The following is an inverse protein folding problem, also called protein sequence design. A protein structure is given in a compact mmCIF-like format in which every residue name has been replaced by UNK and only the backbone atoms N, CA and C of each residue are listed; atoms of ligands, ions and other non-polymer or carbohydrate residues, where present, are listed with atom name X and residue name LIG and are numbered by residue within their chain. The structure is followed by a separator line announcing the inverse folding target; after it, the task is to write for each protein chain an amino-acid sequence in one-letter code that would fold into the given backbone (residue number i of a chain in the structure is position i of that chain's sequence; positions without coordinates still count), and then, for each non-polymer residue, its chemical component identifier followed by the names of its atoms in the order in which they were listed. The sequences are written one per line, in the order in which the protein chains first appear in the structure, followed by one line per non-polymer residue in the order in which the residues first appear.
data_IF_406609146986
#
_entry.id   IF_406609146986
#
_cell.length_a   1.000
_cell.length_b   1.000
_cell.length_c   1.000
_cell.angle_alpha   90.00
_cell.angle_beta   90.00
_cell.angle_gamma   90.00
#
_symmetry.space_group_name_H-M   'P 1'
#
loop_
_entity.id
_entity.type
_entity.pdbx_description
1 polymer ?
#
# COMPACT_ATOMS: atom_id res chain seq x y z
N UNK A 1 -5.58 -6.82 23.97
CA UNK A 1 -5.60 -5.45 22.88
C UNK A 1 -6.38 -5.64 21.95
N UNK A 2 -6.23 -6.30 21.32
CA UNK A 2 -6.73 -6.50 19.99
C UNK A 2 -8.54 -7.33 20.12
N UNK A 3 -8.77 -7.76 20.90
CA UNK A 3 -9.59 -8.20 20.94
C UNK A 3 -10.98 -7.11 21.72
N UNK A 4 -10.20 -6.19 22.26
CA UNK A 4 -10.92 -4.51 22.77
C UNK A 4 -11.15 -3.91 22.13
N UNK A 5 -10.31 -3.62 20.98
CA UNK A 5 -10.38 -2.74 19.86
C UNK A 5 -11.67 -2.94 18.63
N UNK A 6 -11.58 -4.60 18.46
CA UNK A 6 -12.69 -5.49 17.82
C UNK A 6 -13.93 -5.33 18.25
N UNK A 7 -14.05 -5.34 19.68
CA UNK A 7 -15.31 -4.45 20.00
C UNK A 7 -15.37 -3.17 20.15
N UNK A 8 -14.67 -2.11 20.47
CA UNK A 8 -15.06 -0.88 20.00
C UNK A 8 -15.11 -0.62 18.47
N UNK A 9 -14.98 -1.23 17.64
CA UNK A 9 -14.79 -1.12 16.22
C UNK A 9 -16.55 -1.06 15.51
N UNK A 10 -17.85 -1.50 16.24
CA UNK A 10 -19.02 -1.84 15.89
C UNK A 10 -19.43 -0.63 17.02
N UNK A 11 -18.90 -0.15 18.30
CA UNK A 11 -19.35 1.17 19.40
C UNK A 11 -18.67 2.29 18.31
N UNK A 12 -17.62 2.42 17.68
CA UNK A 12 -17.39 3.45 16.95
C UNK A 12 -18.20 3.68 15.67
N UNK A 13 -18.67 3.02 14.67
CA UNK A 13 -19.79 2.99 13.78
C UNK A 13 -21.08 3.34 13.89
N UNK A 14 -21.38 3.13 15.03
CA UNK A 14 -23.18 3.57 15.76
C UNK A 14 -23.21 4.43 16.85
N UNK A 15 -21.99 4.91 17.42
CA UNK A 15 -22.30 5.58 18.26
C UNK A 15 -21.09 7.40 17.42
N UNK A 16 -22.07 8.36 17.78
CA UNK A 16 -20.91 9.87 17.65
C UNK A 16 -20.60 10.30 18.93
N UNK A 17 -20.78 10.19 20.12
CA UNK A 17 -20.12 10.51 21.73
C UNK A 17 -19.16 9.45 21.44
N UNK A 18 -18.72 8.25 20.92
CA UNK A 18 -17.73 7.42 21.15
C UNK A 18 -17.05 7.66 20.23
N UNK A 19 -17.73 7.93 19.03
CA UNK A 19 -16.32 8.95 18.03
C UNK A 19 -15.70 10.16 18.52
N UNK A 20 -16.43 10.74 19.11
CA UNK A 20 -15.74 12.15 19.82
C UNK A 20 -14.40 12.13 20.73
N UNK A 21 -15.21 10.62 21.68
CA UNK A 21 -13.98 10.58 22.69
C UNK A 21 -12.36 10.22 22.29
N UNK A 22 -11.83 11.45 22.67
CA UNK A 22 -10.26 11.47 22.69
C UNK A 22 -9.65 10.19 23.28
N UNK A 23 -9.77 9.22 24.44
CA UNK A 23 -9.71 8.24 24.81
C UNK A 23 -9.86 6.99 23.91
N UNK A 24 -10.87 7.46 23.26
CA UNK A 24 -10.90 5.76 22.12
C UNK A 24 -10.33 6.05 20.83
N UNK A 25 -10.14 7.34 20.35
CA UNK A 25 -9.76 7.65 18.93
C UNK A 25 -7.92 7.35 19.34
N UNK A 26 -7.45 7.93 20.81
CA UNK A 26 -6.10 7.02 21.12
C UNK A 26 -5.61 5.84 20.79
N UNK A 27 -7.05 4.85 21.65
CA UNK A 27 -6.84 3.81 21.48
C UNK A 27 -6.64 3.27 20.26
N UNK A 28 -7.56 3.24 19.55
CA UNK A 28 -8.06 3.34 17.73
C UNK A 28 -6.79 3.53 17.26
N UNK A 29 -5.91 4.70 17.27
CA UNK A 29 -4.57 5.10 16.74
C UNK A 29 -3.63 4.11 17.20
N UNK A 30 -3.12 3.54 18.46
CA UNK A 30 -2.60 2.72 19.06
C UNK A 30 -2.56 1.08 18.23
N UNK A 31 -4.03 0.75 18.32
CA UNK A 31 -4.18 -0.50 17.66
C UNK A 31 -3.51 -0.20 16.76
N UNK A 32 -3.92 0.43 15.23
CA UNK A 32 -3.71 0.41 14.29
C UNK A 32 -2.17 0.52 13.89
N UNK A 33 -1.42 1.62 14.61
CA UNK A 33 -0.28 1.95 15.17
C UNK A 33 0.16 2.49 13.46
N UNK A 34 1.17 2.66 13.13
CA UNK A 34 1.95 3.11 11.59
C UNK A 34 1.49 2.24 10.55
N UNK A 35 0.58 3.49 9.24
CA UNK A 35 0.07 3.21 8.33
C UNK A 35 0.73 2.09 7.69
N UNK A 36 2.05 1.86 7.60
CA UNK A 36 2.93 1.30 7.01
C UNK A 36 2.48 -0.66 7.31
N UNK A 37 2.59 -0.60 8.76
CA UNK A 37 1.95 -1.90 9.09
C UNK A 37 0.96 -2.19 9.44
N UNK A 38 -0.30 -1.39 9.26
CA UNK A 38 -1.59 -1.63 9.12
C UNK A 38 -2.09 -2.29 7.75
N UNK A 39 -1.48 -1.29 6.78
CA UNK A 39 -1.42 -1.91 5.45
C UNK A 39 -0.87 -3.27 5.43
N UNK A 40 0.20 -3.94 6.52
CA UNK A 40 0.60 -5.20 6.18
C UNK A 40 -0.10 -6.34 7.30
N UNK A 41 -1.11 -5.75 8.28
CA UNK A 41 -1.92 -6.57 9.27
C UNK A 41 -3.39 -6.59 8.35
N UNK A 42 -3.74 -8.22 8.43
CA UNK A 42 -5.23 -8.33 7.49
C UNK A 42 -5.93 -8.14 8.74
N UNK A 43 -6.06 -8.20 10.11
CA UNK A 43 -6.64 -7.95 11.49
C UNK A 43 -7.21 -6.33 11.68
N UNK A 44 -5.77 -5.47 11.20
CA UNK A 44 -5.71 -3.93 11.49
C UNK A 44 -5.96 -3.03 9.66
N UNK A 45 -6.39 -3.89 8.99
CA UNK A 45 -6.90 -3.72 7.90
C UNK A 45 -8.36 -3.83 7.60
N UNK A 46 -8.73 -5.02 8.29
CA UNK A 46 -10.58 -5.26 7.79
C UNK A 46 -10.81 -4.54 9.18
N UNK A 47 -10.20 -3.61 10.26
CA UNK A 47 -10.75 -2.48 10.87
C UNK A 47 -10.73 -1.65 10.20
N UNK A 48 -9.70 -1.38 9.87
CA UNK A 48 -9.63 0.15 8.86
C UNK A 48 -10.46 0.32 7.94
N UNK A 49 -11.11 -0.40 6.94
CA UNK A 49 -11.60 -0.39 5.73
C UNK A 49 -12.87 -0.28 6.83
N UNK A 50 -13.37 -0.57 7.75
CA UNK A 50 -15.03 -0.04 8.50
C UNK A 50 -15.04 0.70 8.89
N UNK A 51 -13.82 1.92 9.04
CA UNK A 51 -13.72 3.00 10.08
C UNK A 51 -14.56 4.19 9.12
N UNK A 52 -15.92 4.80 9.86
CA UNK A 52 -16.54 5.83 9.38
C UNK A 52 -15.58 7.06 8.83
N UNK A 53 -16.35 7.33 7.72
CA UNK A 53 -15.68 8.46 7.44
C UNK A 53 -14.79 10.21 8.08
N UNK A 54 -15.89 10.22 8.96
CA UNK A 54 -15.19 10.91 10.00
C UNK A 54 -14.43 10.66 10.98
N UNK A 55 -13.73 9.30 11.24
CA UNK A 55 -12.72 9.13 11.87
C UNK A 55 -11.66 8.99 10.86
N UNK A 56 -11.67 8.60 9.99
CA UNK A 56 -10.13 8.81 9.06
C UNK A 56 -10.00 10.07 8.59
N UNK A 57 -10.88 11.57 8.32
CA UNK A 57 -11.02 12.65 8.58
C UNK A 57 -10.24 13.36 9.84
N UNK A 58 -10.63 12.81 10.53
CA UNK A 58 -10.47 14.16 11.75
C UNK A 58 -9.21 12.82 12.92
N UNK A 59 -9.08 11.94 13.07
CA UNK A 59 -8.43 11.29 13.95
C UNK A 59 -7.52 10.47 12.72
N UNK A 60 -7.60 10.10 11.90
CA UNK A 60 -6.46 8.80 11.39
C UNK A 60 -5.89 10.18 10.14
N UNK A 61 -6.56 11.12 9.45
CA UNK A 61 -6.03 11.70 8.43
C UNK A 61 -5.31 13.18 8.90
N UNK A 62 -5.60 13.19 10.01
CA UNK A 62 -5.71 14.36 10.64
C UNK A 62 -3.71 14.22 11.23
N UNK A 63 -3.16 15.77 10.83
CA UNK A 63 -2.07 16.14 10.30
C UNK A 63 -0.82 15.83 12.26
N UNK A 64 -1.32 15.78 13.19
CA UNK A 64 -0.92 15.48 14.12
C UNK A 64 -0.78 13.62 14.71
N UNK A 65 -1.38 13.30 13.79
CA UNK A 65 -1.84 11.50 14.00
C UNK A 65 -1.43 10.59 13.36
N UNK A 66 -0.90 11.30 11.97
CA UNK A 66 -0.62 10.32 10.94
C UNK A 66 0.88 9.92 11.42
N UNK A 67 1.11 8.56 11.32
CA UNK A 67 2.46 7.59 11.47
C UNK A 67 2.29 6.76 9.99
N UNK A 68 3.62 7.72 9.17
CA UNK A 68 3.83 6.87 8.27
C UNK A 68 5.31 6.64 7.74
N UNK A 69 6.13 5.89 7.15
CA UNK A 69 7.06 5.52 6.64
C UNK A 69 7.56 7.07 5.53
N UNK A 70 6.30 7.21 4.43
CA UNK A 70 6.54 8.02 3.64
C UNK A 70 5.06 8.36 3.18
N UNK A 71 4.78 9.85 2.55
CA UNK A 71 3.65 10.18 2.08
C UNK A 71 2.65 9.29 0.71
N UNK A 72 3.32 8.71 0.11
CA UNK A 72 3.13 7.54 -0.47
C UNK A 72 2.55 6.49 0.09
N UNK A 73 2.46 6.49 1.29
CA UNK A 73 1.98 5.50 2.65
C UNK A 73 0.91 6.02 3.11
N UNK A 74 0.96 7.35 3.17
CA UNK A 74 -0.77 8.23 3.41
C UNK A 74 -1.95 7.82 2.71
N UNK A 75 -1.09 8.67 0.97
CA UNK A 75 -1.91 7.66 -0.14
C UNK A 75 -2.17 6.31 -0.32
N UNK A 76 -1.64 5.43 0.06
CA UNK A 76 -2.02 4.16 -0.20
C UNK A 76 -2.80 3.64 0.44
N UNK A 77 -2.78 4.12 2.06
CA UNK A 77 -3.71 3.86 2.83
C UNK A 77 -5.21 4.83 2.41
N UNK A 78 -5.30 5.83 2.29
CA UNK A 78 -6.74 6.12 1.22
C UNK A 78 -6.89 5.13 0.35
N UNK A 79 -6.47 5.34 -0.51
CA UNK A 79 -6.31 4.32 -2.08
C UNK A 79 -7.13 3.11 -1.60
N UNK A 80 -6.63 2.05 -0.51
CA UNK A 80 -7.10 1.22 -0.19
C UNK A 80 -8.32 1.23 0.84
N UNK A 81 -8.11 2.39 1.84
CA UNK A 81 -9.93 2.54 2.50
C UNK A 81 -11.29 2.62 1.38
N UNK A 82 -10.42 3.58 0.34
CA UNK A 82 -11.72 4.35 -0.81
C UNK A 82 -12.22 2.75 -1.49
N UNK A 83 -11.04 2.13 -1.56
CA UNK A 83 -11.00 0.40 -3.17
C UNK A 83 -12.56 -0.09 -2.11
N UNK A 84 -11.95 -0.55 -0.82
CA UNK A 84 -12.79 -1.00 -0.29
C UNK A 84 -14.19 -0.86 0.28
N UNK A 85 -14.34 0.32 1.40
CA UNK A 85 -15.42 0.96 1.32
C UNK A 85 -16.58 1.32 0.33
N UNK A 86 -15.74 1.37 -0.91
CA UNK A 86 -16.79 2.03 -2.45
C UNK A 86 -17.74 0.64 -2.58
N UNK A 87 -16.89 -0.36 -1.81
CA UNK A 87 -17.78 -2.09 -2.62
C UNK A 87 -18.99 -1.75 -2.02
N UNK A 88 -18.47 -1.54 -0.95
CA UNK A 88 -20.44 -1.12 0.73
C UNK A 88 -20.88 0.01 0.51
N UNK A 89 -20.58 0.82 -0.05
CA UNK A 89 -21.52 1.70 0.30
C UNK A 89 -21.51 2.63 -1.17
N UNK A 90 -22.34 3.99 -1.47
CA UNK A 90 -22.55 4.47 -2.43
C UNK A 90 -21.42 5.50 -2.70
N UNK A 91 -20.69 5.73 -3.76
CA UNK A 91 -19.84 6.57 -3.93
C UNK A 91 -19.30 7.66 -2.83
N UNK A 92 -18.15 7.73 -2.72
CA UNK A 92 -17.68 8.96 -1.52
C UNK A 92 -18.11 10.17 -2.30
N UNK A 93 -19.07 10.94 -1.41
CA UNK A 93 -19.44 12.34 -2.71
C UNK A 93 -17.91 13.18 -2.52
N UNK A 94 -17.78 13.50 -4.27
CA UNK A 94 -16.51 14.65 -3.87
C UNK A 94 -15.97 15.33 -3.34
N UNK A 95 -16.75 15.91 -2.22
CA UNK A 95 -15.95 16.40 -1.11
C UNK A 95 -15.46 15.83 -0.22
N UNK A 96 -15.50 14.77 0.00
CA UNK A 96 -15.30 13.82 0.74
C UNK A 96 -13.56 13.41 0.71
N UNK A 97 -13.72 12.55 -0.54
CA UNK A 97 -12.56 12.74 -1.26
C UNK A 97 -11.86 13.65 -0.95
N UNK A 98 -12.18 15.21 -1.47
CA UNK A 98 -11.37 16.24 -1.35
C UNK A 98 -10.89 16.75 -0.29
N UNK A 99 -11.65 16.52 1.01
CA UNK A 99 -11.10 16.45 2.06
C UNK A 99 -9.67 15.52 2.83
N UNK A 100 -10.08 14.57 2.39
CA UNK A 100 -8.83 13.93 2.71
C UNK A 100 -7.44 14.04 2.08
N UNK A 101 -7.65 13.63 0.58
CA UNK A 101 -6.85 14.31 -0.20
C UNK A 101 -6.04 15.61 -0.30
N UNK A 102 -6.77 16.67 0.59
CA UNK A 102 -6.49 17.76 1.09
C UNK A 102 -4.80 17.98 2.50
N UNK A 103 -5.29 16.17 3.04
CA UNK A 103 -4.22 16.43 4.01
C UNK A 103 -3.11 15.64 4.08
N UNK A 104 -3.47 15.08 2.28
CA UNK A 104 -1.56 14.09 1.98
C UNK A 104 -1.07 15.21 1.17
N UNK A 105 0.43 15.47 1.66
CA UNK A 105 1.60 16.33 0.79
C UNK A 105 1.72 15.91 -0.33
N UNK A 106 1.22 15.67 -1.42
CA UNK A 106 1.37 15.13 -2.78
C UNK A 106 3.10 16.04 -3.41
N UNK A 107 3.21 17.01 -3.31
CA UNK A 107 4.87 17.44 -3.53
C UNK A 107 5.70 16.64 -2.75
N UNK A 108 5.53 15.86 -1.45
CA UNK A 108 6.66 15.43 -1.06
C UNK A 108 6.42 13.51 -1.76
N UNK A 109 5.83 12.96 -2.43
CA UNK A 109 5.30 11.92 -3.35
C UNK A 109 6.39 11.77 -4.78
N UNK A 110 7.06 10.78 -4.93
CA UNK A 110 7.67 10.61 -5.95
C UNK A 110 6.67 10.72 -7.38
N UNK A 111 7.04 11.46 -8.52
CA UNK A 111 6.27 12.31 -9.18
C UNK A 111 6.08 10.90 -10.42
N UNK A 112 6.98 9.89 -10.53
CA UNK A 112 6.16 8.49 -10.91
C UNK A 112 4.78 8.03 -10.56
N UNK A 113 5.53 7.98 -9.06
CA UNK A 113 4.50 7.45 -8.45
C UNK A 113 3.10 7.48 -8.15
N UNK A 114 2.67 9.36 -8.43
CA UNK A 114 2.38 9.87 -7.86
C UNK A 114 1.13 9.65 -9.42
N UNK A 115 1.89 9.93 -10.44
CA UNK A 115 1.43 9.68 -11.86
C UNK A 115 0.13 8.34 -12.11
N UNK A 116 0.75 7.52 -11.32
CA UNK A 116 0.44 6.30 -11.49
C UNK A 116 -0.86 5.58 -10.46
N UNK A 117 -0.75 6.48 -9.60
CA UNK A 117 -1.95 6.47 -8.31
C UNK A 117 -3.01 7.13 -9.48
N UNK A 118 -2.91 8.29 -10.04
CA UNK A 118 -3.75 9.48 -10.32
C UNK A 118 -4.51 8.70 -11.85
N UNK A 119 -3.59 7.84 -12.34
CA UNK A 119 -4.06 6.78 -13.49
C UNK A 119 -4.82 5.45 -13.30
N UNK A 120 -4.25 5.36 -11.89
CA UNK A 120 -4.98 3.82 -11.67
C UNK A 120 -6.27 4.04 -11.20
N UNK A 121 -6.50 5.02 -10.24
CA UNK A 121 -7.11 5.22 -9.06
C UNK A 121 -8.24 6.15 -9.41
N UNK A 122 -9.95 6.21 -10.02
CA UNK A 122 -10.99 7.04 -9.82
C UNK A 122 -10.76 7.99 -8.95
N UNK A 123 -10.50 8.01 -7.62
CA UNK A 123 -10.88 8.76 -6.97
C UNK A 123 -9.79 10.19 -7.06
N UNK A 124 -9.15 9.75 -7.83
CA UNK A 124 -7.82 10.83 -8.22
C UNK A 124 -7.64 11.84 -8.82
N UNK A 125 -8.65 10.71 -10.19
CA UNK A 125 -8.95 11.63 -11.28
C UNK A 125 -10.76 12.34 -10.65
N UNK A 126 -11.63 12.30 -9.87
CA UNK A 126 -12.52 12.69 -9.67
C UNK A 126 -12.06 14.13 -8.47
N UNK A 127 -11.18 13.95 -7.77
CA UNK A 127 -10.24 14.91 -7.12
C UNK A 127 -9.32 16.08 -8.02
N UNK A 128 -8.62 15.93 -9.15
CA UNK A 128 -8.00 16.38 -9.81
C UNK A 128 -8.20 15.95 -11.39
N UNK A 129 -9.59 16.05 -12.23
CA UNK A 129 -9.76 15.55 -13.06
C UNK A 129 -8.99 15.93 -14.78
N UNK A 130 -8.16 17.22 -14.03
CA UNK A 130 -7.20 17.94 -15.46
C UNK A 130 -5.86 17.69 -15.04
N UNK A 131 -5.70 16.83 -13.68
CA UNK A 131 -4.16 16.22 -13.70
C UNK A 131 -3.08 18.06 -13.12
N UNK A 132 -4.43 19.02 -12.66
CA UNK A 132 -3.50 20.59 -12.65
C UNK A 132 -2.61 20.41 -11.35
N UNK A 133 -3.33 19.93 -10.17
CA UNK A 133 -2.95 19.71 -8.80
C UNK A 133 -2.00 18.76 -8.81
N UNK A 134 -1.60 18.43 -8.95
CA UNK A 134 -0.75 17.20 -9.40
C UNK A 134 0.53 17.78 -9.85
N UNK A 135 0.56 18.38 -11.45
CA UNK A 135 1.32 18.70 -12.09
C UNK A 135 1.82 19.93 -11.00
N UNK A 136 1.53 20.75 -10.71
CA UNK A 136 1.85 22.01 -9.25
C UNK A 136 2.62 20.76 -8.39
N UNK A 137 2.39 19.97 -7.76
CA UNK A 137 3.00 18.76 -6.91
C UNK A 137 4.28 18.52 -7.10
N UNK A 138 4.37 17.91 -8.63
CA UNK A 138 5.42 17.71 -9.32
C UNK A 138 6.45 18.80 -9.33
N UNK A 139 5.81 20.18 -9.63
CA UNK A 139 6.89 21.42 -10.14
C UNK A 139 7.37 21.89 -8.52
N UNK A 140 6.74 21.49 -7.54
CA UNK A 140 6.97 22.46 -6.37
C UNK A 140 7.93 21.15 -5.96
N UNK A 141 7.65 19.98 -6.07
CA UNK A 141 8.91 19.35 -5.63
C UNK A 141 9.99 18.94 -5.78
N UNK A 142 10.34 19.45 -7.39
CA UNK A 142 11.61 19.24 -7.73
C UNK A 142 12.31 21.02 -7.55
N UNK A 143 11.07 22.13 -7.25
CA UNK A 143 11.78 23.39 -6.88
C UNK A 143 10.39 24.19 -6.16
N UNK A 144 11.19 23.99 -4.88
CA UNK A 144 10.23 25.00 -3.86
C UNK A 144 10.41 26.38 -4.04
N UNK A 145 11.00 26.59 -4.45
CA UNK A 145 11.26 27.98 -5.03
C UNK A 145 10.15 28.32 -5.81
N UNK A 146 9.46 27.84 -7.05
CA UNK A 146 8.59 28.01 -8.00
C UNK A 146 7.36 27.74 -7.83
N UNK A 147 7.32 27.88 -5.82
CA UNK A 147 5.90 27.95 -5.29
C UNK A 147 5.55 28.98 -5.49
N UNK A 148 6.48 30.62 -5.42
CA UNK A 148 6.01 31.62 -5.59
C UNK A 148 5.58 32.29 -7.09
N UNK A 149 6.23 31.23 -7.99
CA UNK A 149 6.08 31.86 -9.28
C UNK A 149 4.42 30.90 -9.51
N UNK A 150 4.37 29.56 -9.22
CA UNK A 150 2.82 28.84 -9.08
C UNK A 150 1.73 29.63 -8.52
N UNK A 151 1.92 30.42 -7.34
CA UNK A 151 0.98 31.45 -6.58
C UNK A 151 0.80 32.66 -6.93
N UNK A 152 2.04 32.97 -8.19
CA UNK A 152 2.09 34.32 -9.19
C UNK A 152 0.85 33.93 -10.56
N UNK A 153 0.69 32.60 -11.10
CA UNK A 153 0.16 32.28 -12.31
C UNK A 153 -1.12 31.82 -11.94
N UNK A 154 -1.64 31.20 -10.92
CA UNK A 154 -2.89 30.99 -10.30
C UNK A 154 -4.09 31.98 -10.18
N UNK A 155 -3.78 33.17 -10.48
CA UNK A 155 -4.92 34.09 -10.30
C UNK A 155 -5.83 34.57 -11.22
N UNK A 156 -5.69 33.82 -12.32
CA UNK A 156 -6.69 33.26 -13.76
C UNK A 156 -8.46 32.70 -13.06
N UNK A 157 -8.42 32.01 -12.20
CA UNK A 157 -9.67 31.44 -11.31
C UNK A 157 -9.98 31.57 -10.20
N UNK A 158 -10.21 32.58 -9.86
CA UNK A 158 -9.88 33.25 -8.05
C UNK A 158 -10.37 32.10 -6.83
N UNK A 159 -11.65 32.30 -7.55
CA UNK A 159 -12.83 31.31 -6.37
C UNK A 159 -12.29 29.69 -6.33
N UNK A 160 -12.37 28.89 -7.12
CA UNK A 160 -11.50 27.61 -6.97
C UNK A 160 -10.28 27.41 -6.23
N UNK A 161 -9.84 28.24 -6.72
CA UNK A 161 -7.95 28.30 -6.67
C UNK A 161 -7.60 29.26 -4.66
N UNK A 162 -8.39 29.89 -4.57
CA UNK A 162 -8.52 30.30 -3.26
C UNK A 162 -8.61 29.29 -2.10
N UNK A 163 -9.76 28.19 -2.96
CA UNK A 163 -10.08 27.38 -1.88
C UNK A 163 -9.18 26.49 -1.42
N UNK A 164 -8.56 25.34 -3.32
CA UNK A 164 -7.61 25.12 -2.95
C UNK A 164 -6.62 25.53 -2.57
N UNK A 165 -5.90 26.51 -2.32
CA UNK A 165 -4.80 27.39 -1.98
C UNK A 165 -5.27 27.42 -0.44
N UNK A 166 -6.08 27.43 0.10
CA UNK A 166 -6.44 27.13 1.16
C UNK A 166 -6.11 26.20 1.96
N UNK A 167 -6.53 25.08 1.04
CA UNK A 167 -6.58 23.37 1.71
C UNK A 167 -5.52 23.06 1.42
N UNK A 168 -4.50 23.34 0.09
CA UNK A 168 -2.43 22.69 0.10
C UNK A 168 -1.93 24.07 0.53
N UNK A 169 -2.44 24.60 1.68
CA UNK A 169 -1.69 25.35 2.51
C UNK A 169 -0.83 24.37 3.24
N UNK A 170 -0.97 23.08 3.92
CA UNK A 170 -0.23 22.36 4.63
C UNK A 170 0.35 21.82 3.48
N UNK A 171 0.30 21.40 2.18
CA UNK A 171 1.39 20.96 1.24
C UNK A 171 2.63 21.71 1.55
N UNK A 172 2.17 22.59 1.80
CA UNK A 172 3.58 23.48 1.84
C UNK A 172 4.60 23.49 3.18
N UNK A 173 3.98 22.70 4.14
CA UNK A 173 4.72 23.07 5.34
C UNK A 173 5.13 21.80 5.59
N UNK A 174 6.25 21.13 5.85
CA UNK A 174 6.51 20.31 6.51
C UNK A 174 5.70 19.38 7.91
N UNK A 175 5.53 18.01 7.48
CA UNK A 175 4.99 17.54 8.96
C UNK A 175 5.40 17.46 10.37
N UNK A 176 3.99 17.77 11.08
CA UNK A 176 4.47 17.89 12.30
C UNK A 176 3.54 17.05 13.19
N UNK A 177 4.15 15.59 13.54
CA UNK A 177 5.44 15.01 13.62
C UNK A 177 6.09 14.78 12.12
N UNK A 178 7.29 14.75 12.01
CA UNK A 178 8.15 14.19 10.94
C UNK A 178 7.47 13.41 10.69
N UNK A 179 7.31 12.78 9.30
CA UNK A 179 7.47 10.95 8.71
C UNK A 179 8.55 10.25 9.44
N UNK A 180 8.78 8.92 9.46
CA UNK A 180 9.64 8.22 9.68
C UNK A 180 10.87 8.35 9.06
N UNK A 181 10.58 8.38 7.73
CA UNK A 181 11.32 7.66 6.51
C UNK A 181 11.16 6.32 5.99
N UNK A 182 11.44 6.29 4.87
CA UNK A 182 11.56 4.86 4.49
C UNK A 182 12.97 3.94 5.16
N UNK A 183 12.29 2.82 5.57
CA UNK A 183 13.46 2.05 6.44
C UNK A 183 13.63 0.91 5.38
N UNK A 184 14.96 0.25 6.41
CA UNK A 184 15.70 -0.52 5.48
C UNK A 184 15.03 -1.73 4.44
N UNK A 185 15.70 -2.37 3.05
CA UNK A 185 15.14 -3.63 2.58
C UNK A 185 14.04 -4.02 3.83
N UNK A 186 12.63 -4.38 2.82
CA UNK A 186 11.67 -5.05 3.15
C UNK A 186 11.72 -6.68 3.13
N UNK A 187 11.98 -7.22 4.32
CA UNK A 187 11.57 -8.53 5.14
C UNK A 187 10.39 -8.87 5.18
N UNK A 188 9.69 -10.03 4.53
CA UNK A 188 8.20 -10.79 4.74
C UNK A 188 8.36 -12.27 4.96
N UNK A 189 7.72 -12.72 5.33
CA UNK A 189 7.68 -13.60 5.87
C UNK A 189 6.03 -14.68 5.54
N UNK A 190 6.04 -15.19 4.45
CA UNK A 190 4.41 -15.61 4.30
C UNK A 190 4.33 -17.08 4.20
N UNK A 191 2.57 -17.40 4.14
CA UNK A 191 2.52 -18.90 4.30
C UNK A 191 1.56 -18.91 3.30
N UNK A 192 1.93 -20.25 2.22
CA UNK A 192 1.42 -20.65 1.83
C UNK A 192 0.04 -22.13 2.10
N UNK A 193 -1.07 -21.79 1.44
CA UNK A 193 -1.71 -23.16 1.86
C UNK A 193 -2.19 -23.45 0.00
N UNK A 194 -2.08 -24.59 -0.26
CA UNK A 194 -2.70 -24.87 -1.76
C UNK A 194 -4.02 -25.60 -1.49
N UNK A 195 -5.05 -25.15 -2.00
CA UNK A 195 -6.43 -25.32 -1.82
C UNK A 195 -6.74 -26.50 -3.35
N UNK A 196 -7.53 -27.68 -2.78
CA UNK A 196 -7.71 -28.55 -3.11
C UNK A 196 -7.84 -28.23 -4.61
N UNK A 197 -7.18 -28.96 -6.00
CA UNK A 197 -7.56 -29.17 -7.23
C UNK A 197 -6.73 -27.65 -7.75
N UNK A 198 -6.34 -27.27 -7.07
CA UNK A 198 -5.57 -25.69 -7.39
C UNK A 198 -4.23 -25.50 -8.07
N UNK A 199 -4.02 -25.38 -9.44
CA UNK A 199 -2.49 -24.94 -9.89
C UNK A 199 -1.65 -23.69 -9.54
N UNK A 200 -1.93 -22.79 -8.87
CA UNK A 200 -1.72 -21.66 -7.98
C UNK A 200 -1.88 -21.47 -6.81
N UNK A 201 -1.28 -20.43 -6.32
CA UNK A 201 -1.60 -20.27 -5.34
C UNK A 201 -1.04 -18.63 -5.09
N UNK A 202 -1.75 -17.59 -4.66
CA UNK A 202 -1.68 -16.33 -4.48
C UNK A 202 -1.85 -16.09 -2.72
N UNK A 203 -0.20 -15.44 -2.88
CA UNK A 203 -0.31 -14.82 -1.06
C UNK A 203 -0.80 -13.48 -0.71
N UNK A 204 -1.33 -13.48 0.82
CA UNK A 204 -1.57 -12.26 0.98
C UNK A 204 -0.35 -10.88 0.17
N UNK A 205 -1.35 -9.96 -0.25
CA UNK A 205 -0.82 -8.87 -0.26
C UNK A 205 0.53 -7.70 1.02
N UNK A 206 1.64 -7.26 0.34
CA UNK A 206 2.57 -6.68 1.48
C UNK A 206 2.76 -5.43 0.55
N UNK A 207 2.35 -4.39 1.68
CA UNK A 207 2.47 -2.88 1.20
C UNK A 207 4.45 -2.67 1.97
N UNK A 208 4.84 -1.89 0.72
CA UNK A 208 6.29 -1.50 0.99
C UNK A 208 6.58 -0.79 -0.59
N UNK A 209 7.11 0.67 0.09
CA UNK A 209 7.63 1.30 -0.99
C UNK A 209 6.55 2.15 -1.83
N UNK A 210 5.25 2.39 -1.57
CA UNK A 210 4.40 2.41 -2.08
C UNK A 210 3.42 1.50 -2.87
N UNK A 211 4.31 0.40 -2.80
CA UNK A 211 3.34 -0.50 -3.67
C UNK A 211 3.03 -1.94 -2.77
N UNK A 212 1.73 -2.56 -3.42
CA UNK A 212 1.27 -4.11 -2.93
C UNK A 212 1.95 -4.85 -3.13
N UNK A 213 2.33 -5.45 -3.00
CA UNK A 213 3.84 -6.80 -3.86
C UNK A 213 2.42 -7.82 -3.26
N UNK A 214 2.76 -8.97 -4.51
CA UNK A 214 2.18 -10.07 -4.35
C UNK A 214 3.05 -11.29 -5.16
N UNK A 215 2.97 -12.35 -4.13
CA UNK A 215 3.63 -13.49 -4.26
C UNK A 215 2.30 -14.63 -5.15
N UNK A 216 2.86 -15.11 -5.75
CA UNK A 216 2.23 -16.01 -6.87
C UNK A 216 2.83 -17.29 -6.81
N UNK A 217 2.62 -18.20 -6.45
CA UNK A 217 3.45 -19.64 -6.28
C UNK A 217 2.12 -20.52 -7.57
N UNK A 218 2.62 -20.95 -8.89
CA UNK A 218 1.80 -21.87 -9.71
C UNK A 218 2.81 -22.56 -10.19
N UNK A 219 1.95 -23.90 -10.75
CA UNK A 219 2.74 -25.14 -12.18
C UNK A 219 2.80 -24.45 -13.06
N UNK A 220 4.16 -24.35 -13.83
CA UNK A 220 4.57 -24.05 -14.97
C UNK A 220 4.01 -25.18 -15.73
N UNK A 221 3.86 -25.37 -16.94
CA UNK A 221 3.70 -25.62 -18.33
C UNK A 221 4.70 -27.15 -18.25
N UNK A 222 5.69 -27.08 -17.80
CA UNK A 222 6.55 -28.30 -17.76
C UNK A 222 5.99 -28.99 -16.20
N UNK A 223 5.17 -28.54 -15.62
CA UNK A 223 4.92 -29.48 -14.40
C UNK A 223 5.89 -28.93 -12.67
N UNK A 224 6.75 -27.81 -13.56
CA UNK A 224 7.26 -27.46 -12.46
C UNK A 224 6.73 -26.15 -11.40
N UNK A 225 6.94 -25.95 -10.08
CA UNK A 225 6.95 -25.30 -9.32
C UNK A 225 8.00 -23.80 -10.01
N UNK A 226 6.77 -22.47 -9.73
CA UNK A 226 6.93 -21.33 -10.13
C UNK A 226 6.57 -20.87 -9.24
N UNK A 227 7.49 -19.46 -8.94
CA UNK A 227 7.56 -18.25 -8.43
C UNK A 227 7.59 -16.87 -8.88
N UNK A 228 6.45 -16.44 -9.32
CA UNK A 228 6.21 -14.70 -9.28
C UNK A 228 6.06 -14.19 -8.45
N UNK A 229 6.66 -12.81 -8.44
CA UNK A 229 5.97 -11.65 -7.74
C UNK A 229 5.98 -10.23 -8.71
N UNK A 230 4.62 -9.73 -8.29
CA UNK A 230 3.96 -9.00 -8.58
C UNK A 230 4.00 -7.47 -7.83
N UNK A 231 4.23 -6.10 -8.56
CA UNK A 231 3.59 -4.81 -7.99
C UNK A 231 2.51 -4.35 -8.36
N UNK A 232 1.51 -4.03 -7.52
CA UNK A 232 0.32 -3.76 -7.85
C UNK A 232 0.36 -2.32 -8.54
N UNK A 233 -0.39 -1.67 -9.42
CA UNK A 233 0.13 -0.52 -10.12
C UNK A 233 1.50 -0.72 -10.59
N UNK A 234 1.91 -0.61 -12.02
CA UNK A 234 3.42 -0.72 -12.51
C UNK A 234 3.23 0.63 -12.80
N UNK A 235 4.52 1.03 -12.24
CA UNK A 235 5.60 2.08 -13.22
C UNK A 235 7.05 1.39 -13.90
N UNK A 236 7.26 2.12 -14.76
CA UNK A 236 8.68 1.67 -15.25
C UNK A 236 9.84 1.64 -13.75
N UNK A 237 10.19 0.79 -12.91
CA UNK A 237 11.24 0.80 -11.77
C UNK A 237 11.82 -0.45 -12.04
N UNK A 238 13.44 -0.34 -11.57
CA UNK A 238 13.90 -1.55 -10.92
C UNK A 238 14.08 -1.45 -9.73
N UNK A 239 13.78 -3.10 -9.59
CA UNK A 239 14.16 -3.33 -7.90
C UNK A 239 15.06 -4.30 -7.94
N UNK A 240 15.55 -5.08 -6.85
CA UNK A 240 16.48 -5.93 -6.51
C UNK A 240 15.38 -6.41 -5.53
N UNK A 241 15.18 -7.96 -5.87
CA UNK A 241 14.98 -8.65 -4.86
C UNK A 241 15.35 -10.34 -4.74
N UNK A 242 14.99 -10.79 -3.80
CA UNK A 242 15.44 -12.16 -3.20
C UNK A 242 13.84 -12.96 -3.07
N UNK A 243 13.76 -14.01 -3.36
CA UNK A 243 12.56 -14.99 -3.24
C UNK A 243 13.22 -16.14 -2.44
N UNK A 244 12.54 -16.98 -1.28
CA UNK A 244 12.94 -17.77 -0.93
C UNK A 244 12.00 -18.61 -0.36
N UNK A 245 12.35 -20.26 -0.46
CA UNK A 245 11.14 -21.31 0.54
C UNK A 245 12.08 -21.95 1.53
N UNK A 246 11.62 -22.18 2.66
CA UNK A 246 12.07 -22.42 3.89
C UNK A 246 11.15 -24.00 4.49
N UNK A 247 11.89 -24.68 4.66
CA UNK A 247 11.09 -26.27 4.61
C UNK A 247 11.78 -26.81 6.22
N UNK A 248 11.51 -27.88 6.31
CA UNK A 248 11.92 -29.19 7.28
C UNK A 248 13.36 -29.33 6.70
N UNK A 249 14.38 -28.94 6.84
CA UNK A 249 15.51 -29.42 6.99
C UNK A 249 16.47 -28.88 5.36
N UNK A 250 15.17 -28.42 4.65
CA UNK A 250 15.39 -27.95 3.10
C UNK A 250 15.42 -26.25 3.47
N UNK A 251 16.33 -25.37 2.25
CA UNK A 251 15.88 -23.90 1.74
C UNK A 251 16.39 -23.97 0.30
N UNK A 252 16.02 -22.88 -0.24
CA UNK A 252 15.53 -22.57 -1.39
C UNK A 252 15.97 -20.80 -1.72
N UNK A 253 16.89 -20.34 -1.95
CA UNK A 253 16.31 -19.08 -2.61
C UNK A 253 17.08 -19.01 -3.97
N UNK A 254 16.48 -17.44 -4.53
CA UNK A 254 17.23 -16.87 -5.64
C UNK A 254 17.03 -15.41 -5.85
N UNK A 255 18.18 -14.31 -5.56
CA UNK A 255 18.07 -12.97 -6.08
C UNK A 255 18.10 -13.13 -7.38
N UNK A 256 16.93 -11.92 -7.61
CA UNK A 256 16.93 -11.58 -9.01
C UNK A 256 16.90 -9.86 -9.24
N UNK A 257 17.55 -9.34 -10.38
CA UNK A 257 17.09 -8.11 -10.82
C UNK A 257 16.24 -8.25 -11.67
N UNK A 258 14.55 -7.32 -11.37
CA UNK A 258 14.05 -7.32 -12.66
C UNK A 258 13.65 -5.74 -12.90
N UNK A 259 12.98 -5.36 -14.23
CA UNK A 259 12.25 -3.85 -14.12
C UNK A 259 11.21 -4.41 -14.63
N UNK A 260 9.91 -3.58 -13.34
CA UNK A 260 8.02 -3.95 -13.60
C UNK A 260 8.48 -2.37 -14.84
N UNK A 261 7.29 -2.88 -15.72
CA UNK A 261 7.28 -2.01 -16.29
C UNK A 261 5.28 -1.92 -16.48
N UNK A 262 5.12 -0.40 -17.07
CA UNK A 262 3.85 0.27 -16.83
C UNK A 262 2.61 -0.69 -17.72
N UNK A 263 3.33 -1.42 -18.98
CA UNK A 263 1.88 -1.90 -19.79
C UNK A 263 1.82 -3.19 -20.25
N UNK A 264 3.03 -4.27 -19.31
CA UNK A 264 2.72 -5.33 -19.22
C UNK A 264 2.79 -6.27 -18.00
N UNK A 265 2.40 -5.69 -17.17
CA UNK A 265 2.51 -6.11 -15.83
C UNK A 265 3.60 -6.95 -15.23
N UNK A 266 4.76 -5.42 -15.28
CA UNK A 266 5.78 -6.53 -14.78
C UNK A 266 6.34 -7.10 -13.23
N UNK A 267 6.67 -8.35 -13.62
CA UNK A 267 6.95 -9.45 -12.62
C UNK A 267 8.25 -9.88 -12.66
N UNK A 268 8.53 -10.27 -11.45
CA UNK A 268 10.07 -11.15 -11.82
C UNK A 268 9.37 -12.37 -11.41
N UNK A 269 10.21 -13.61 -11.64
CA UNK A 269 9.94 -14.59 -11.83
C UNK A 269 11.19 -16.04 -11.79
N UNK A 270 10.84 -16.79 -11.06
CA UNK A 270 11.73 -17.79 -11.01
C UNK A 270 11.23 -19.00 -10.77
N UNK A 271 11.98 -20.16 -11.33
CA UNK A 271 11.70 -21.68 -11.21
C UNK A 271 12.66 -21.75 -9.44
N UNK A 272 11.86 -22.49 -8.79
CA UNK A 272 12.24 -23.38 -7.82
C UNK A 272 13.20 -24.53 -8.20
N UNK A 273 14.34 -24.42 -7.55
CA UNK A 273 14.98 -25.54 -7.63
C UNK A 273 16.16 -26.19 -6.68
N UNK A 274 16.30 -27.41 -7.10
CA UNK A 274 16.61 -28.15 -5.25
C UNK A 274 18.30 -28.96 -5.92
N UNK A 275 19.34 -28.91 -5.65
CA UNK A 275 20.49 -29.28 -5.85
C UNK A 275 20.37 -29.00 -8.07
N UNK A 276 20.37 -27.68 -8.53
CA UNK A 276 20.02 -27.58 -9.86
C UNK A 276 18.98 -28.08 -10.61
N UNK A 277 17.96 -28.75 -10.03
CA UNK A 277 16.83 -29.50 -10.75
C UNK A 277 15.67 -28.78 -10.13
N UNK A 278 14.62 -28.75 -11.45
CA UNK A 278 13.22 -27.96 -10.80
C UNK A 278 12.57 -28.78 -9.58
N UNK A 279 11.81 -27.94 -9.27
CA UNK A 279 10.97 -28.53 -8.10
C UNK A 279 9.69 -28.87 -9.13
N UNK A 280 8.83 -30.32 -8.83
CA UNK A 280 7.87 -30.61 -9.13
C UNK A 280 7.10 -29.97 -8.53
N UNK A 281 5.79 -29.50 -8.87
CA UNK A 281 4.65 -29.38 -8.16
C UNK A 281 3.73 -29.65 -7.45
N UNK A 282 3.69 -31.38 -7.94
CA UNK A 282 2.55 -32.44 -7.22
C UNK A 282 3.91 -32.67 -6.33
N UNK A 283 5.01 -32.69 -6.30
CA UNK A 283 5.72 -32.92 -5.39
C UNK A 283 6.10 -32.27 -4.04
N UNK A 284 5.99 -30.85 -4.42
CA UNK A 284 6.07 -29.56 -3.36
C UNK A 284 4.79 -29.85 -2.51
N UNK A 285 3.58 -30.41 -2.88
CA UNK A 285 2.65 -30.16 -2.36
C UNK A 285 1.95 -31.40 -1.92
N UNK A 286 2.72 -32.68 -1.70
CA UNK A 286 2.40 -34.04 -1.34
C UNK A 286 2.87 -33.96 -0.03
N UNK A 287 2.03 -34.62 1.15
CA UNK A 287 1.62 -34.88 2.21
C UNK A 287 2.88 -34.78 3.26
N UNK A 288 3.73 -35.54 2.37
CA UNK A 288 5.45 -35.77 3.53
C UNK A 288 6.40 -34.74 2.45
N UNK A 289 5.91 -33.75 1.74
CA UNK A 289 7.10 -33.10 1.43
C UNK A 289 7.61 -32.18 2.33
N UNK A 290 9.34 -32.26 2.28
CA UNK A 290 9.92 -31.28 3.35
C UNK A 290 9.81 -29.80 3.21
N UNK A 291 8.91 -29.11 2.06
CA UNK A 291 9.08 -27.81 2.12
C UNK A 291 7.42 -27.59 2.98
N UNK A 292 6.57 -28.15 3.86
CA UNK A 292 5.29 -28.11 3.80
C UNK A 292 6.08 -28.34 5.54
N UNK A 293 5.64 -27.59 6.59
CA UNK A 293 5.34 -27.31 7.91
C UNK A 293 3.64 -27.25 7.78
N UNK A 294 2.81 -28.26 9.12
CA UNK A 294 1.62 -28.46 9.12
C UNK A 294 1.21 -27.80 7.51
N UNK A 295 1.14 -28.79 6.69
CA UNK A 295 0.67 -28.22 4.91
C UNK A 295 0.86 -27.02 4.88
N UNK A 296 1.41 -26.43 5.25
CA UNK A 296 1.79 -24.74 4.79
C UNK A 296 3.69 -24.87 4.24
N UNK A 297 3.57 -24.10 2.84
CA UNK A 297 4.57 -23.57 2.84
C UNK A 297 5.35 -22.32 3.27
N UNK A 298 6.54 -22.22 3.68
CA UNK A 298 6.71 -20.98 4.13
C UNK A 298 7.91 -20.03 3.32
N UNK A 299 7.29 -18.88 2.70
CA UNK A 299 7.98 -18.06 1.66
C UNK A 299 8.73 -17.20 2.40
N UNK A 300 9.67 -16.69 2.01
CA UNK A 300 10.56 -15.60 2.51
C UNK A 300 10.53 -14.72 0.53
N UNK A 301 10.44 -13.27 1.14
CA UNK A 301 11.02 -12.50 0.34
C UNK A 301 11.64 -11.57 0.78
N UNK A 302 12.27 -10.59 0.38
CA UNK A 302 13.46 -9.67 0.18
C UNK A 302 12.92 -8.51 -0.64
N UNK A 303 12.64 -7.03 -0.53
CA UNK A 303 12.96 -6.25 -1.50
C UNK A 303 14.14 -5.19 -1.03
N UNK A 304 14.58 -4.75 -1.85
CA UNK A 304 15.61 -4.03 -2.05
C UNK A 304 15.93 -2.93 -3.37
N UNK A 305 15.01 -1.51 -3.31
CA UNK A 305 14.94 -0.89 -4.72
C UNK A 305 16.34 0.01 -4.14
N UNK A 306 17.37 0.22 -5.38
CA UNK A 306 18.20 0.91 -5.24
C UNK A 306 18.07 2.38 -4.97
N UNK A 307 18.37 3.33 -4.24
CA UNK A 307 18.41 4.31 -4.04
C UNK A 307 18.72 5.35 -5.37
#
# INVERSE_FOLDING_TARGET
MAAACQRTAPLLSQDAAVRGDAAVQAQLLAFLGPLQHMLNDPLRRGLYVKLPFVLLENCIFDDCNIQADAEITVLAALAYWLREALVEQEHPGRQRIASVCSRIRFPNIPPAMLHLYWAYWRFLREFDPNNAVLKHAVVIGADPGQLAAVKGGLRSFQSEVARLEATCRSWLSPRAPPLQGQPEPAVFDMQARLPEGQTSVTLDPYYWGGWFWRVEMSKSSEGSLGITLRAALSSCFEARFSLGLQGAGCSWSCGCGASFFTHMGGHGWGICKLGGQPIAWDDFWAPNSPWLVDGKASVRFTLDVPA
#
